data_IF_035525636214
#
_entry.id   IF_035525636214
#
_cell.length_a   1.000
_cell.length_b   1.000
_cell.length_c   1.000
_cell.angle_alpha   90.00
_cell.angle_beta   90.00
_cell.angle_gamma   90.00
#
_symmetry.space_group_name_H-M   'P 1'
#
loop_
_entity.id
_entity.type
_entity.pdbx_description
1 polymer ?
#
# COMPACT_ATOMS: atom_id res chain seq x y z
N UNK A 1 18.57 3.42 24.81
CA UNK A 1 19.24 4.13 23.31
C UNK A 1 18.49 3.92 22.24
N UNK A 2 18.61 5.22 21.44
CA UNK A 2 17.85 4.96 20.34
C UNK A 2 18.34 3.88 19.46
N UNK A 3 17.53 3.31 18.69
CA UNK A 3 17.89 2.35 17.76
C UNK A 3 17.29 3.31 16.07
N UNK A 4 18.69 2.91 15.43
CA UNK A 4 18.33 3.51 14.05
C UNK A 4 17.97 1.77 13.36
N UNK A 5 16.87 1.97 12.10
CA UNK A 5 15.95 0.58 11.68
C UNK A 5 16.31 1.61 10.38
N UNK A 6 17.27 0.64 9.15
CA UNK A 6 17.19 0.95 7.87
C UNK A 6 16.00 0.17 6.82
N UNK A 7 15.17 0.64 5.71
CA UNK A 7 14.81 0.18 4.53
C UNK A 7 15.23 0.46 3.32
N UNK A 8 15.53 -0.19 2.72
CA UNK A 8 15.68 -0.21 1.64
C UNK A 8 15.44 -1.28 0.63
N UNK A 9 15.23 -0.23 -0.70
CA UNK A 9 14.13 -0.61 -1.83
C UNK A 9 15.21 -0.71 -3.17
N UNK A 10 16.04 -1.75 -3.78
CA UNK A 10 16.46 -1.61 -4.63
C UNK A 10 15.31 -2.09 -6.19
N UNK A 11 15.54 -1.13 -6.80
CA UNK A 11 14.80 -0.96 -8.32
C UNK A 11 15.10 -1.31 -9.40
N UNK A 12 15.53 -2.24 -9.90
CA UNK A 12 15.91 -2.47 -11.17
C UNK A 12 14.73 -2.15 -12.15
N UNK A 13 15.38 -1.01 -13.42
CA UNK A 13 14.45 -0.80 -14.39
C UNK A 13 14.41 -1.15 -15.69
N UNK A 14 14.14 -1.06 -16.65
CA UNK A 14 14.22 -0.85 -17.85
C UNK A 14 14.53 0.15 -18.65
N UNK A 15 15.14 -0.06 -20.00
CA UNK A 15 15.39 1.59 -20.40
C UNK A 15 14.53 2.21 -20.79
N UNK A 16 12.88 1.86 -20.77
CA UNK A 16 12.00 3.16 -20.76
C UNK A 16 11.83 3.49 -18.92
N UNK A 17 12.26 3.00 -18.46
CA UNK A 17 12.37 3.27 -16.45
C UNK A 17 10.99 2.80 -15.97
N UNK A 18 10.76 1.16 -16.46
CA UNK A 18 9.69 0.83 -15.77
C UNK A 18 10.21 -0.46 -15.03
N UNK A 19 9.48 -0.97 -13.67
CA UNK A 19 10.07 -1.91 -12.89
C UNK A 19 10.10 -2.90 -13.13
N UNK A 20 11.10 -3.92 -13.64
CA UNK A 20 11.89 -5.07 -13.57
C UNK A 20 11.58 -6.36 -12.52
N UNK A 21 12.15 -5.48 -11.79
CA UNK A 21 12.39 -6.04 -10.52
C UNK A 21 12.47 -5.52 -8.75
N UNK A 22 11.63 -5.56 -8.10
CA UNK A 22 11.68 -4.94 -6.83
C UNK A 22 12.32 -5.76 -5.60
N UNK A 23 13.22 -5.30 -4.64
CA UNK A 23 13.98 -6.13 -4.04
C UNK A 23 13.79 -5.11 -2.73
N UNK A 24 13.70 -5.55 -1.47
CA UNK A 24 13.67 -4.70 0.08
C UNK A 24 14.41 -5.67 0.93
N UNK A 25 15.17 -4.66 1.51
CA UNK A 25 15.89 -5.11 3.01
C UNK A 25 15.78 -4.21 4.19
N UNK A 26 14.83 -4.96 5.27
CA UNK A 26 14.77 -4.69 6.84
C UNK A 26 15.91 -4.93 7.50
N UNK A 27 16.35 -3.41 7.96
CA UNK A 27 17.62 -3.59 9.14
C UNK A 27 18.67 -4.36 8.91
N UNK A 28 18.92 -4.73 7.73
CA UNK A 28 20.02 -5.80 7.12
C UNK A 28 19.71 -6.95 7.32
N UNK A 29 18.53 -7.80 7.22
CA UNK A 29 18.03 -9.07 8.01
C UNK A 29 17.23 -9.66 7.41
N UNK A 30 15.95 -8.88 6.95
CA UNK A 30 14.35 -9.12 6.25
C UNK A 30 15.02 -8.73 4.77
N UNK A 31 15.33 -9.87 4.07
CA UNK A 31 15.44 -9.48 2.46
C UNK A 31 14.45 -10.40 1.82
N UNK A 32 13.47 -9.47 1.07
CA UNK A 32 12.69 -10.31 -0.12
C UNK A 32 12.22 -9.20 -1.34
N UNK A 33 11.87 -10.35 -2.19
CA UNK A 33 11.44 -9.63 -3.08
C UNK A 33 9.91 -9.44 -3.51
N UNK A 34 9.01 -8.12 -4.08
CA UNK A 34 7.97 -7.93 -4.45
C UNK A 34 7.97 -7.39 -5.52
N UNK A 35 6.20 -7.64 -6.21
CA UNK A 35 6.18 -6.82 -7.18
C UNK A 35 5.64 -6.01 -7.19
N UNK A 36 5.29 -5.09 -6.18
CA UNK A 36 4.76 -3.84 -5.79
C UNK A 36 5.38 -2.95 -4.58
N UNK A 37 5.33 -1.54 -4.36
CA UNK A 37 5.71 -1.04 -3.15
C UNK A 37 4.83 0.23 -3.63
N UNK A 38 4.34 0.76 -2.50
CA UNK A 38 3.39 1.81 -2.26
C UNK A 38 3.73 2.56 -0.88
N UNK A 39 4.64 3.94 -1.31
CA UNK A 39 5.11 4.37 0.30
C UNK A 39 4.92 5.97 -0.18
N UNK A 40 4.43 6.76 0.91
CA UNK A 40 4.17 8.17 1.43
C UNK A 40 4.85 9.17 2.36
N UNK A 41 5.25 9.76 1.94
CA UNK A 41 6.63 10.88 3.05
C UNK A 41 5.69 11.96 3.61
N UNK A 42 5.26 12.18 4.48
CA UNK A 42 5.29 13.31 5.14
C UNK A 42 6.20 14.40 4.64
N UNK A 43 6.39 15.46 3.60
CA UNK A 43 7.08 16.72 3.58
C UNK A 43 6.16 17.57 4.61
N UNK A 44 7.21 17.49 6.23
CA UNK A 44 6.91 19.03 7.46
C UNK A 44 7.50 20.29 6.59
N UNK A 45 8.29 20.48 5.87
CA UNK A 45 8.80 21.90 5.21
C UNK A 45 7.01 22.18 4.31
N UNK A 46 7.45 21.39 3.15
CA UNK A 46 5.73 22.48 2.35
C UNK A 46 4.67 21.66 2.59
N UNK A 47 4.35 20.69 3.80
CA UNK A 47 3.44 20.29 4.41
C UNK A 47 2.34 19.65 3.49
N UNK A 48 3.02 18.70 2.61
CA UNK A 48 2.71 17.92 1.71
C UNK A 48 2.94 15.85 1.69
N UNK A 49 2.25 15.35 1.21
CA UNK A 49 2.25 14.33 0.91
C UNK A 49 3.23 13.84 -0.36
N UNK A 50 4.60 13.55 -0.54
CA UNK A 50 5.34 13.15 -1.10
C UNK A 50 5.19 11.08 -1.46
N UNK A 51 4.71 11.09 -3.17
CA UNK A 51 4.59 9.77 -2.61
C UNK A 51 5.41 8.95 -3.90
N UNK A 52 5.59 7.33 -3.82
CA UNK A 52 6.36 6.42 -4.64
C UNK A 52 5.34 5.06 -4.90
N UNK A 53 4.95 4.86 -5.98
CA UNK A 53 3.86 3.80 -6.50
C UNK A 53 4.28 3.41 -7.52
N UNK A 54 5.02 2.07 -7.23
CA UNK A 54 6.00 1.15 -8.08
C UNK A 54 5.13 -0.11 -8.43
N UNK A 55 5.26 -0.78 -9.53
CA UNK A 55 4.53 -2.04 -10.10
C UNK A 55 5.61 -2.55 -10.55
N UNK A 56 6.10 -3.80 -10.94
CA UNK A 56 6.87 -4.56 -11.78
C UNK A 56 6.20 -4.95 -12.96
N UNK A 57 6.45 -4.87 -14.40
CA UNK A 57 5.95 -5.54 -15.24
C UNK A 57 5.01 -6.99 -15.40
N UNK A 58 5.44 -7.68 -14.61
CA UNK A 58 4.97 -8.89 -14.07
C UNK A 58 3.93 -9.26 -13.23
N UNK A 59 3.39 -7.68 -12.69
CA UNK A 59 2.09 -7.69 -11.38
C UNK A 59 1.10 -7.70 -12.65
N UNK A 60 0.45 -8.68 -12.41
CA UNK A 60 -1.21 -8.94 -13.35
C UNK A 60 -1.99 -7.82 -12.73
N UNK A 61 -3.42 -7.58 -13.65
CA UNK A 61 -3.82 -6.22 -13.27
C UNK A 61 -4.77 -6.49 -11.83
N UNK A 62 -4.97 -7.92 -11.89
CA UNK A 62 -6.06 -8.41 -10.90
C UNK A 62 -5.20 -8.02 -9.66
N UNK A 63 -3.93 -8.44 -9.57
CA UNK A 63 -3.32 -8.01 -7.82
C UNK A 63 -3.04 -6.57 -7.97
N UNK A 64 -2.70 -5.96 -9.04
CA UNK A 64 -2.71 -4.44 -8.33
C UNK A 64 -4.21 -4.37 -8.25
N UNK A 65 -5.03 -4.85 -8.48
CA UNK A 65 -6.85 -4.07 -8.29
C UNK A 65 -6.54 -4.85 -6.36
N UNK A 66 -6.07 -6.23 -6.07
CA UNK A 66 -6.16 -6.81 -4.77
C UNK A 66 -4.92 -5.50 -4.11
N UNK A 67 -3.87 -5.09 -4.68
CA UNK A 67 -3.52 -4.84 -3.58
C UNK A 67 -3.73 -3.13 -3.27
N UNK A 68 -4.51 -2.19 -4.29
CA UNK A 68 -4.72 -1.00 -3.78
C UNK A 68 -5.77 -0.96 -3.00
N UNK A 69 -7.12 -2.05 -3.15
CA UNK A 69 -7.77 -2.09 -2.19
C UNK A 69 -7.52 -2.53 -1.16
N UNK A 70 -6.73 -3.42 -0.75
CA UNK A 70 -6.48 -3.85 0.60
C UNK A 70 -5.59 -3.13 0.99
N UNK A 71 -4.66 -2.07 0.48
CA UNK A 71 -3.85 -0.75 1.06
C UNK A 71 -4.79 -0.06 1.43
N UNK A 72 -6.11 0.78 0.73
CA UNK A 72 -6.89 1.55 1.18
C UNK A 72 -7.59 0.91 2.46
N UNK A 73 -7.97 -0.51 2.81
CA UNK A 73 -8.64 -0.95 3.92
C UNK A 73 -7.63 -0.79 4.96
N UNK A 74 -6.46 -1.37 4.68
CA UNK A 74 -5.58 -1.07 5.91
C UNK A 74 -5.37 0.34 6.31
N UNK A 75 -5.25 1.41 5.34
CA UNK A 75 -5.08 2.76 5.37
C UNK A 75 -5.88 2.79 6.54
N UNK A 76 -7.59 2.78 6.39
CA UNK A 76 -8.26 2.98 7.53
C UNK A 76 -7.99 2.72 8.76
N UNK A 77 -7.34 1.37 9.09
CA UNK A 77 -6.65 1.09 10.43
C UNK A 77 -6.06 1.47 11.14
N UNK A 78 -5.07 2.02 10.05
CA UNK A 78 -4.03 2.92 10.59
C UNK A 78 -4.38 4.28 10.61
N UNK A 79 -5.08 4.93 9.98
CA UNK A 79 -5.84 6.32 10.07
C UNK A 79 -6.73 6.47 11.80
N UNK A 80 -7.18 5.69 12.15
CA UNK A 80 -8.04 5.04 13.33
C UNK A 80 -6.77 5.25 14.25
N UNK A 81 -6.16 4.67 14.18
CA UNK A 81 -5.05 4.20 15.57
C UNK A 81 -4.31 5.24 15.85
N UNK A 82 -4.35 6.60 14.73
CA UNK A 82 -3.57 7.68 14.72
C UNK A 82 -4.01 8.81 15.04
N UNK A 83 -5.36 8.68 15.05
CA UNK A 83 -6.32 10.15 15.33
C UNK A 83 -7.18 9.58 16.15
N UNK A 84 -8.04 8.86 16.24
CA UNK A 84 -8.66 7.92 17.14
C UNK A 84 -10.06 8.85 16.86
N UNK A 85 -10.33 8.86 15.43
CA UNK A 85 -11.57 9.48 14.81
C UNK A 85 -11.76 7.43 14.37
N UNK A 86 -12.74 7.07 14.74
CA UNK A 86 -13.28 6.03 14.55
C UNK A 86 -14.49 6.19 13.44
N UNK A 87 -15.35 6.99 13.51
CA UNK A 87 -16.27 7.51 12.29
C UNK A 87 -15.48 7.53 10.59
N UNK A 88 -14.77 8.19 10.87
CA UNK A 88 -14.35 8.65 9.28
C UNK A 88 -13.14 7.27 8.91
N UNK A 89 -12.97 6.79 9.80
CA UNK A 89 -12.42 5.42 9.97
C UNK A 89 -12.98 3.99 9.46
N UNK A 90 -13.95 4.20 9.63
CA UNK A 90 -15.57 3.22 9.39
C UNK A 90 -15.89 3.60 7.91
N UNK A 91 -16.13 4.96 7.30
CA UNK A 91 -16.35 5.30 6.26
C UNK A 91 -15.13 4.87 5.12
N UNK A 92 -14.13 5.54 5.51
CA UNK A 92 -12.82 4.89 4.81
C UNK A 92 -12.96 3.14 4.55
N UNK A 93 -13.44 2.59 5.73
CA UNK A 93 -13.29 1.17 5.67
C UNK A 93 -14.16 0.79 4.51
N UNK A 94 -15.18 1.25 4.44
CA UNK A 94 -16.98 0.86 4.01
C UNK A 94 -16.79 1.39 2.67
N UNK A 95 -15.72 2.43 1.97
CA UNK A 95 -15.52 2.84 1.38
C UNK A 95 -14.45 1.83 0.34
N UNK A 96 -13.62 1.61 1.01
CA UNK A 96 -12.46 0.21 0.66
C UNK A 96 -12.88 -1.20 0.05
N UNK A 97 -13.88 -1.38 1.00
CA UNK A 97 -14.80 -2.54 0.92
C UNK A 97 -15.97 -2.63 -0.40
N UNK A 98 -16.15 -1.69 -0.62
CA UNK A 98 -17.30 -1.09 -1.85
C UNK A 98 -16.39 -0.62 -3.25
N UNK A 99 -15.51 -0.45 -3.25
CA UNK A 99 -14.54 -0.36 -4.04
C UNK A 99 -14.29 -1.86 -4.42
N UNK A 100 -13.86 -2.51 -3.51
CA UNK A 100 -13.36 -4.00 -3.84
C UNK A 100 -14.44 -4.80 -4.51
N UNK A 101 -15.45 -4.76 -4.06
CA UNK A 101 -16.33 -5.69 -4.68
C UNK A 101 -16.75 -5.02 -6.10
N UNK A 102 -16.62 -3.68 -6.67
CA UNK A 102 -17.08 -3.24 -7.33
C UNK A 102 -16.08 -3.67 -8.85
N UNK A 103 -14.63 -3.91 -8.47
CA UNK A 103 -13.64 -4.32 -8.75
C UNK A 103 -13.42 -5.95 -8.87
N UNK A 104 -14.90 -6.20 -8.18
CA UNK A 104 -14.57 -8.14 -8.48
C UNK A 104 -13.60 -8.50 -7.28
N UNK A 105 -12.65 -8.07 -6.50
CA UNK A 105 -11.79 -8.15 -5.66
C UNK A 105 -12.33 -9.14 -4.60
N UNK A 106 -13.41 -8.17 -4.33
CA UNK A 106 -14.28 -8.93 -2.87
C UNK A 106 -15.50 -9.13 -3.07
N UNK A 107 -15.91 -10.65 -2.30
CA UNK A 107 -17.18 -11.23 -2.76
C UNK A 107 -17.81 -10.44 -2.08
N UNK A 108 -19.18 -10.08 -2.37
CA UNK A 108 -20.16 -9.57 -1.67
C UNK A 108 -20.94 -10.98 -0.74
N UNK A 109 -20.73 -10.63 0.68
CA UNK A 109 -21.23 -11.34 1.89
C UNK A 109 -22.88 -11.89 1.88
N UNK A 110 -23.13 -12.85 1.93
CA UNK A 110 -24.61 -13.36 2.12
C UNK A 110 -25.67 -11.91 2.62
N UNK A 111 -26.18 -11.58 1.69
CA UNK A 111 -27.17 -10.30 2.49
C UNK A 111 -28.06 -10.98 3.21
N UNK A 112 -28.02 -10.60 4.67
CA UNK A 112 -28.63 -11.37 5.79
C UNK A 112 -30.33 -10.87 5.60
N UNK A 113 -30.82 -11.97 4.98
CA UNK A 113 -32.43 -11.93 4.81
C UNK A 113 -33.20 -11.86 6.13
#
# INVERSE_FOLDING_TARGET
MSKTSNIEFKVKMDENMVPEKIDWIADGKHESSCKAIMTSVWDEKDSNTLRMDLWTKEMMVEEMRHFCVQTIITMADTFERATNDSKSAEDLREFGKNFGIQLGVIKEGPKAT
#
